data_IF_867027399912
#
_entry.id   IF_867027399912
#
_cell.length_a   1.000
_cell.length_b   1.000
_cell.length_c   1.000
_cell.angle_alpha   90.00
_cell.angle_beta   90.00
_cell.angle_gamma   90.00
#
_symmetry.space_group_name_H-M   'P 1'
#
loop_
_entity.id
_entity.type
_entity.pdbx_description
1 polymer ?
#
# COMPACT_ATOMS: atom_id res chain seq x y z
N UNK A 1 4.29 -37.28 6.14
CA UNK A 1 3.67 -36.19 6.38
C UNK A 1 2.18 -36.11 5.59
N UNK A 2 1.75 -35.11 6.02
CA UNK A 2 0.16 -35.38 5.58
C UNK A 2 0.35 -33.98 4.34
N UNK A 3 -0.62 -34.86 3.20
CA UNK A 3 -0.92 -34.01 2.04
C UNK A 3 -0.70 -32.64 2.24
N UNK A 4 -1.29 -31.75 3.05
CA UNK A 4 -1.70 -30.27 2.84
C UNK A 4 0.22 -29.83 3.46
N UNK A 5 0.46 -30.38 4.29
CA UNK A 5 2.16 -29.86 4.81
C UNK A 5 2.96 -30.08 3.40
N UNK A 6 2.91 -31.26 2.35
CA UNK A 6 3.42 -31.30 1.12
C UNK A 6 3.05 -30.26 0.43
N UNK A 7 2.50 -29.67 -0.01
CA UNK A 7 1.42 -28.78 -0.60
C UNK A 7 2.26 -27.51 -0.17
N UNK A 8 2.03 -27.25 0.65
CA UNK A 8 2.80 -25.98 1.36
C UNK A 8 4.07 -25.86 1.33
N UNK A 9 4.39 -27.19 1.72
CA UNK A 9 6.13 -26.92 1.21
C UNK A 9 6.17 -26.73 -0.22
N UNK A 10 5.60 -27.49 -0.98
CA UNK A 10 5.99 -27.46 -2.56
C UNK A 10 6.06 -25.87 -2.50
N UNK A 11 4.88 -25.19 -2.34
CA UNK A 11 4.48 -23.82 -2.44
C UNK A 11 5.34 -22.83 -2.25
N UNK A 12 5.47 -23.12 -1.39
CA UNK A 12 7.18 -22.42 -0.54
C UNK A 12 8.22 -22.10 -0.80
N UNK A 13 8.50 -23.30 -1.80
CA UNK A 13 9.91 -24.12 -2.55
C UNK A 13 9.95 -22.92 -3.91
N UNK A 14 8.09 -23.18 -4.30
CA UNK A 14 8.16 -22.52 -5.71
C UNK A 14 8.21 -20.78 -6.03
N UNK A 15 7.50 -20.41 -4.12
CA UNK A 15 7.58 -18.88 -3.90
C UNK A 15 9.18 -18.77 -3.66
N UNK A 16 10.43 -19.18 -3.40
CA UNK A 16 11.52 -18.59 -2.86
C UNK A 16 12.26 -18.98 -3.72
N UNK A 17 12.09 -19.93 -4.75
CA UNK A 17 12.51 -19.67 -6.46
C UNK A 17 12.14 -18.71 -7.26
N UNK A 18 10.55 -18.22 -7.62
CA UNK A 18 10.80 -17.35 -7.91
C UNK A 18 11.22 -15.84 -7.16
N UNK A 19 11.56 -15.73 -6.09
CA UNK A 19 11.92 -14.39 -5.67
C UNK A 19 13.58 -14.80 -6.30
N UNK A 20 13.95 -15.58 -6.12
CA UNK A 20 15.55 -15.82 -5.98
C UNK A 20 15.67 -15.00 -7.75
N UNK A 21 14.79 -15.79 -8.74
CA UNK A 21 14.71 -15.11 -9.92
C UNK A 21 14.78 -13.96 -10.58
N UNK A 22 13.43 -13.54 -9.50
CA UNK A 22 13.60 -12.37 -9.35
C UNK A 22 14.51 -11.18 -9.48
N UNK A 23 15.42 -11.34 -7.87
CA UNK A 23 16.58 -10.83 -7.73
C UNK A 23 17.74 -11.11 -8.38
N UNK A 24 17.78 -12.02 -9.40
CA UNK A 24 18.64 -12.26 -10.23
C UNK A 24 18.78 -11.39 -11.64
N UNK A 25 17.70 -11.24 -11.98
CA UNK A 25 16.94 -10.30 -12.94
C UNK A 25 17.36 -8.86 -12.61
N UNK A 26 16.75 -7.90 -10.99
CA UNK A 26 17.11 -6.63 -11.02
C UNK A 26 18.03 -6.32 -11.55
N UNK A 27 19.87 -6.67 -11.33
CA UNK A 27 20.55 -5.80 -11.99
C UNK A 27 20.90 -5.71 -13.48
N UNK A 28 19.84 -6.02 -14.17
CA UNK A 28 19.61 -5.38 -15.95
C UNK A 28 18.21 -4.79 -15.97
N UNK A 29 17.66 -3.86 -14.74
CA UNK A 29 16.89 -2.91 -14.51
C UNK A 29 17.37 -1.27 -13.30
N UNK A 30 19.00 -1.73 -13.43
CA UNK A 30 19.72 -0.78 -13.19
C UNK A 30 19.34 0.31 -13.90
N UNK A 31 19.73 2.01 -13.49
CA UNK A 31 19.82 3.27 -13.26
C UNK A 31 20.80 3.18 -15.07
N UNK A 32 20.39 3.65 -16.12
CA UNK A 32 21.21 3.94 -17.02
C UNK A 32 20.85 2.74 -18.30
N UNK A 33 20.43 1.57 -18.18
CA UNK A 33 19.98 0.56 -18.76
C UNK A 33 19.01 0.79 -19.63
N UNK A 34 18.65 0.21 -20.97
CA UNK A 34 17.91 1.02 -21.77
C UNK A 34 16.77 -0.20 -21.35
N UNK A 35 15.68 0.38 -21.30
CA UNK A 35 14.09 -0.47 -21.19
C UNK A 35 14.20 -1.24 -22.19
N UNK A 36 14.50 -1.10 -23.36
CA UNK A 36 14.40 -2.47 -24.50
C UNK A 36 15.47 -3.54 -24.27
N UNK A 37 16.09 -3.43 -23.68
CA UNK A 37 17.60 -4.37 -23.11
C UNK A 37 16.60 -5.56 -21.74
N UNK A 38 15.23 -4.34 -20.97
CA UNK A 38 14.86 -5.33 -19.99
C UNK A 38 14.39 -6.49 -20.09
N UNK A 39 15.16 -7.57 -19.37
CA UNK A 39 14.01 -9.08 -19.02
C UNK A 39 12.53 -8.68 -18.58
N UNK A 40 11.42 -8.04 -18.92
CA UNK A 40 10.52 -7.92 -18.15
C UNK A 40 9.61 -8.89 -18.71
N UNK A 41 9.92 -9.62 -19.77
CA UNK A 41 9.12 -10.95 -19.64
C UNK A 41 9.12 -11.94 -18.87
N UNK A 42 10.67 -12.26 -18.54
CA UNK A 42 10.93 -13.02 -17.55
C UNK A 42 10.86 -12.52 -16.03
N UNK A 43 10.90 -11.23 -16.09
CA UNK A 43 10.41 -10.57 -14.61
C UNK A 43 8.90 -11.04 -14.60
N UNK A 44 8.17 -10.38 -15.35
CA UNK A 44 6.25 -10.88 -15.41
C UNK A 44 6.24 -12.07 -15.17
N UNK A 45 6.61 -13.31 -15.84
CA UNK A 45 6.73 -14.81 -15.60
C UNK A 45 7.14 -14.66 -14.34
N UNK A 46 8.27 -14.68 -13.60
CA UNK A 46 8.26 -15.19 -12.52
C UNK A 46 7.73 -14.13 -11.09
N UNK A 47 7.08 -13.09 -11.26
CA UNK A 47 5.84 -12.52 -10.55
C UNK A 47 4.90 -13.35 -10.34
N UNK A 48 4.26 -13.65 -11.88
CA UNK A 48 2.95 -14.44 -12.17
C UNK A 48 3.02 -15.85 -11.17
N UNK A 49 4.15 -16.66 -11.44
CA UNK A 49 4.51 -18.20 -10.76
C UNK A 49 4.70 -18.03 -9.46
N UNK A 50 5.14 -16.60 -8.38
CA UNK A 50 5.30 -16.10 -6.83
C UNK A 50 3.83 -16.00 -6.47
N UNK A 51 3.07 -14.98 -7.55
CA UNK A 51 1.54 -15.08 -7.34
C UNK A 51 0.55 -16.69 -7.48
N UNK A 52 0.84 -17.15 -8.40
CA UNK A 52 0.49 -18.33 -8.18
C UNK A 52 0.35 -19.25 -7.18
N UNK A 53 2.31 -18.97 -6.89
CA UNK A 53 2.58 -20.14 -5.64
C UNK A 53 2.04 -19.42 -4.26
N UNK A 54 1.94 -18.71 -3.86
CA UNK A 54 1.24 -17.69 -2.69
C UNK A 54 -0.38 -17.85 -2.73
N UNK A 55 -0.99 -17.72 -3.84
CA UNK A 55 -2.57 -18.50 -4.20
C UNK A 55 -2.87 -19.82 -3.86
N UNK A 56 -1.95 -20.48 -4.22
CA UNK A 56 -2.31 -21.90 -3.64
C UNK A 56 -2.47 -21.92 -2.32
N UNK A 57 -1.44 -21.58 -1.77
CA UNK A 57 -2.11 -21.36 0.13
C UNK A 57 -3.16 -21.22 0.57
N UNK A 58 -3.90 -20.33 -0.11
CA UNK A 58 -5.44 -19.84 0.16
C UNK A 58 -6.51 -21.18 0.67
N UNK A 59 -6.19 -22.10 -0.48
CA UNK A 59 -7.02 -23.26 0.11
C UNK A 59 -6.78 -24.34 1.10
N UNK A 60 -5.10 -24.21 0.82
CA UNK A 60 -4.74 -24.91 2.13
C UNK A 60 -5.13 -24.50 3.06
N UNK A 61 -4.68 -23.36 3.98
CA UNK A 61 -5.23 -22.40 4.62
C UNK A 61 -6.47 -22.50 5.26
N UNK A 62 -7.22 -22.77 4.00
CA UNK A 62 -8.93 -22.87 4.60
C UNK A 62 -9.41 -24.48 5.60
N UNK A 63 -9.08 -25.67 4.99
CA UNK A 63 -8.96 -26.51 5.51
C UNK A 63 -8.30 -26.73 6.62
N UNK A 64 -6.89 -25.97 7.20
CA UNK A 64 -7.00 -26.03 8.65
C UNK A 64 -7.77 -25.66 9.89
N UNK A 65 -8.81 -24.35 9.33
CA UNK A 65 -9.67 -24.43 10.44
C UNK A 65 -11.04 -25.44 10.19
N UNK A 66 -11.27 -25.96 9.22
CA UNK A 66 -12.13 -26.90 8.93
C UNK A 66 -12.25 -28.33 9.55
N UNK A 67 -10.80 -28.50 9.82
CA UNK A 67 -10.57 -29.97 10.23
C UNK A 67 -10.13 -30.28 11.89
N UNK A 68 -10.74 -30.15 12.81
CA UNK A 68 -10.27 -30.31 14.08
C UNK A 68 -9.09 -31.26 14.42
N UNK A 69 -9.08 -32.36 13.62
CA UNK A 69 -8.10 -34.02 13.43
C UNK A 69 -6.59 -33.32 12.84
N UNK A 70 -6.50 -31.64 12.07
CA UNK A 70 -5.20 -31.42 11.75
C UNK A 70 -4.85 -30.55 12.62
N UNK A 71 -4.11 -30.83 13.57
CA UNK A 71 -3.35 -30.11 14.04
C UNK A 71 -2.07 -28.99 13.14
N UNK A 72 -2.06 -27.73 13.15
CA UNK A 72 -1.40 -27.29 12.39
C UNK A 72 0.22 -27.78 12.69
N UNK A 73 0.96 -28.15 12.33
CA UNK A 73 2.22 -28.75 13.24
C UNK A 73 2.67 -26.70 13.39
N UNK A 74 3.22 -27.13 14.75
CA UNK A 74 3.88 -26.07 15.88
C UNK A 74 5.25 -25.30 14.78
N UNK A 75 5.39 -26.37 13.47
CA UNK A 75 7.10 -25.77 12.67
C UNK A 75 6.27 -24.47 12.09
N UNK A 76 4.63 -24.99 11.76
CA UNK A 76 4.37 -24.32 10.36
C UNK A 76 4.69 -22.75 10.34
N UNK A 77 4.19 -22.75 11.72
CA UNK A 77 4.02 -20.76 11.53
C UNK A 77 5.50 -19.93 11.78
N UNK A 78 6.83 -20.59 12.46
CA UNK A 78 8.32 -20.20 12.18
C UNK A 78 8.56 -20.42 10.77
N UNK A 79 8.19 -21.49 10.48
CA UNK A 79 8.76 -21.56 8.52
C UNK A 79 7.98 -20.35 8.08
N UNK A 80 6.87 -20.08 8.04
CA UNK A 80 6.64 -18.60 7.74
C UNK A 80 7.05 -17.60 7.79
N UNK A 81 6.95 -17.15 9.12
CA UNK A 81 8.46 -16.34 9.58
C UNK A 81 9.54 -15.82 8.84
N UNK A 82 10.33 -17.29 9.28
CA UNK A 82 11.52 -17.21 8.70
C UNK A 82 11.79 -17.09 7.25
N UNK A 83 10.84 -17.78 6.00
CA UNK A 83 10.44 -17.34 4.78
C UNK A 83 10.47 -16.40 4.60
N UNK A 84 9.46 -15.71 4.74
CA UNK A 84 9.23 -14.14 4.71
C UNK A 84 10.26 -13.34 5.20
N UNK A 85 10.75 -13.37 6.28
CA UNK A 85 12.01 -12.41 6.75
C UNK A 85 13.38 -12.74 5.39
N UNK A 86 13.45 -14.33 5.00
CA UNK A 86 14.73 -14.02 4.02
C UNK A 86 14.24 -13.53 2.83
N UNK A 87 12.76 -13.76 2.54
CA UNK A 87 12.78 -13.05 1.12
C UNK A 87 12.75 -11.37 1.23
N UNK A 88 12.76 -10.69 2.35
CA UNK A 88 12.74 -9.60 2.54
C UNK A 88 14.10 -9.30 2.30
N UNK A 89 14.70 -9.86 3.27
CA UNK A 89 16.24 -9.82 2.87
C UNK A 89 17.04 -9.63 1.37
N UNK A 90 16.47 -10.44 1.10
CA UNK A 90 16.86 -11.12 -0.43
C UNK A 90 16.63 -10.07 -1.33
N UNK A 91 15.70 -9.25 -1.08
CA UNK A 91 15.32 -7.85 -1.78
C UNK A 91 16.12 -6.19 -1.16
N UNK A 92 16.97 -6.64 -0.38
CA UNK A 92 17.62 -5.60 0.41
C UNK A 92 18.64 -4.93 -0.37
N UNK A 93 19.36 -5.95 -1.33
CA UNK A 93 20.26 -5.86 -2.09
C UNK A 93 19.95 -5.70 -3.43
N UNK A 94 18.37 -5.73 -4.09
CA UNK A 94 18.27 -5.94 -5.04
C UNK A 94 18.33 -4.13 -5.97
N UNK A 95 18.35 -3.83 -6.67
CA UNK A 95 17.84 -2.89 -7.76
C UNK A 95 16.55 -2.64 -7.90
N UNK A 96 16.09 -1.34 -7.98
CA UNK A 96 14.72 -1.17 -7.79
C UNK A 96 14.32 -1.24 -9.48
N UNK A 97 13.34 -2.14 -9.86
CA UNK A 97 12.47 -2.64 -10.55
C UNK A 97 11.75 -1.36 -11.62
N UNK A 98 11.78 -0.35 -12.12
CA UNK A 98 10.70 0.74 -12.73
C UNK A 98 10.30 1.88 -11.58
N UNK A 99 10.75 1.66 -10.43
CA UNK A 99 10.14 2.52 -9.52
C UNK A 99 11.43 3.43 -8.67
N UNK A 100 11.45 4.49 -8.45
CA UNK A 100 12.37 5.78 -7.99
C UNK A 100 11.68 6.47 -6.72
N UNK A 101 10.38 6.30 -6.59
CA UNK A 101 9.99 6.97 -5.41
C UNK A 101 10.49 7.54 -4.23
N UNK A 102 11.38 6.03 -3.94
CA UNK A 102 12.47 6.25 -2.91
C UNK A 102 13.02 7.34 -2.77
N UNK A 103 13.41 7.77 -4.06
CA UNK A 103 14.53 8.99 -3.71
C UNK A 103 14.25 10.22 -3.32
N UNK A 104 12.62 10.43 -3.68
CA UNK A 104 11.70 11.57 -3.07
C UNK A 104 11.39 11.03 -1.39
N UNK A 105 11.62 9.93 -0.33
CA UNK A 105 11.92 9.98 0.34
C UNK A 105 12.76 10.09 1.32
N UNK A 106 14.28 9.64 0.55
CA UNK A 106 14.83 10.36 1.08
C UNK A 106 15.60 11.26 1.05
N UNK A 107 15.34 11.96 -0.03
CA UNK A 107 15.28 13.94 -0.02
C UNK A 107 14.96 14.23 1.19
N UNK A 108 13.19 14.18 1.36
CA UNK A 108 11.85 14.40 2.52
C UNK A 108 12.62 14.11 3.65
N UNK A 109 13.30 12.57 3.70
CA UNK A 109 13.82 12.80 4.77
C UNK A 109 15.46 13.66 5.16
N UNK A 110 15.59 13.78 4.45
CA UNK A 110 17.12 15.03 4.76
C UNK A 110 16.34 16.39 5.27
N UNK A 111 15.44 16.75 4.28
CA UNK A 111 15.12 18.06 4.49
C UNK A 111 14.35 17.89 6.29
N UNK A 112 13.60 17.00 6.08
CA UNK A 112 12.95 16.67 7.75
C UNK A 112 13.89 16.67 8.84
N UNK A 113 14.93 15.79 8.62
CA UNK A 113 15.98 15.47 9.58
C UNK A 113 16.59 17.16 9.71
N UNK A 114 16.93 17.33 9.61
CA UNK A 114 17.65 19.32 9.07
C UNK A 114 16.58 20.24 9.55
N UNK A 115 15.06 19.95 10.45
CA UNK A 115 14.65 20.86 10.83
C UNK A 115 13.74 21.62 10.26
N UNK A 116 13.89 21.68 8.70
CA UNK A 116 13.02 22.18 7.66
C UNK A 116 12.04 21.62 7.08
N UNK A 117 11.30 22.57 6.63
CA UNK A 117 9.32 22.19 6.65
C UNK A 117 9.55 21.51 5.13
N UNK A 118 9.35 20.27 4.49
CA UNK A 118 9.32 19.65 3.43
C UNK A 118 8.57 20.53 2.57
N UNK A 119 7.08 20.98 3.32
CA UNK A 119 6.23 21.49 2.37
C UNK A 119 6.47 22.92 1.96
N UNK A 120 7.74 23.61 2.04
CA UNK A 120 7.77 25.21 1.73
C UNK A 120 8.46 25.04 0.57
N UNK A 121 9.72 24.35 -0.45
CA UNK A 121 10.31 24.34 -1.11
C UNK A 121 10.62 22.87 -1.85
N UNK A 122 10.18 22.89 -3.06
CA UNK A 122 10.36 21.69 -4.14
C UNK A 122 12.06 21.29 -4.10
N UNK A 123 12.10 20.23 -4.36
CA UNK A 123 13.52 19.46 -4.56
C UNK A 123 14.10 20.82 -5.74
N UNK A 124 13.80 21.02 -6.65
CA UNK A 124 14.35 21.87 -7.91
C UNK A 124 14.60 23.18 -7.37
N UNK A 125 13.95 23.71 -6.46
CA UNK A 125 14.11 25.20 -5.72
C UNK A 125 15.45 24.81 -4.97
N UNK A 126 15.72 24.13 -4.49
CA UNK A 126 17.01 23.60 -2.90
C UNK A 126 18.24 23.21 -4.76
N UNK A 127 17.76 22.33 -5.26
CA UNK A 127 18.86 22.28 -6.39
C UNK A 127 19.28 23.85 -7.69
N UNK A 128 18.07 24.48 -7.66
CA UNK A 128 18.64 25.93 -8.11
C UNK A 128 19.72 27.06 -6.93
N UNK A 129 19.01 26.63 -6.16
CA UNK A 129 19.98 27.83 -4.89
C UNK A 129 21.29 27.10 -4.42
N UNK A 130 21.59 25.57 -4.75
CA UNK A 130 22.63 25.37 -4.90
C UNK A 130 23.92 25.66 -5.43
N UNK A 131 23.29 26.39 -6.76
CA UNK A 131 24.17 26.72 -7.74
C UNK A 131 25.31 28.00 -7.62
N UNK A 132 26.66 27.96 -8.23
CA UNK A 132 27.53 29.06 -7.91
C UNK A 132 26.79 30.25 -8.42
N UNK A 133 26.49 31.19 -7.47
CA UNK A 133 26.53 32.78 -7.98
C UNK A 133 24.22 32.92 -7.65
N UNK A 134 23.98 31.74 -6.85
CA UNK A 134 22.46 31.87 -6.90
C UNK A 134 22.16 32.83 -5.67
N UNK A 135 21.35 33.56 -5.77
CA UNK A 135 20.44 34.58 -4.64
C UNK A 135 19.45 33.63 -4.23
N UNK A 136 19.73 33.66 -2.53
CA UNK A 136 18.48 32.72 -1.76
C UNK A 136 18.09 33.48 -1.30
N UNK A 137 16.86 32.70 -0.29
CA UNK A 137 16.76 33.60 0.96
C UNK A 137 17.65 32.48 1.87
N UNK A 138 18.06 33.03 3.33
CA UNK A 138 18.98 32.26 4.05
C UNK A 138 18.54 30.69 4.67
N UNK A 139 17.15 30.52 4.61
CA UNK A 139 16.25 29.23 4.89
C UNK A 139 16.60 28.16 3.57
N UNK A 140 16.44 28.75 2.32
CA UNK A 140 16.66 27.87 0.83
C UNK A 140 18.22 27.54 1.03
N UNK A 141 19.11 29.07 1.20
CA UNK A 141 20.46 28.31 1.31
C UNK A 141 21.34 27.47 2.38
N UNK A 142 20.63 27.21 3.23
CA UNK A 142 21.24 26.38 4.36
C UNK A 142 20.24 24.53 3.69
N UNK A 143 19.10 24.41 3.08
CA UNK A 143 18.89 23.62 2.14
C UNK A 143 19.54 23.22 1.24
N UNK A 144 20.59 24.16 0.63
CA UNK A 144 21.15 23.86 -0.72
C UNK A 144 22.48 23.23 -0.36
N UNK A 145 23.12 23.24 1.05
CA UNK A 145 24.11 22.15 1.21
C UNK A 145 23.73 21.04 1.23
N UNK A 146 22.61 20.59 1.47
CA UNK A 146 21.84 19.01 1.38
C UNK A 146 22.16 18.68 0.49
N UNK A 147 22.55 19.33 -0.98
CA UNK A 147 22.38 19.30 -2.81
C UNK A 147 23.65 18.50 -2.89
N UNK A 148 24.87 19.61 -2.28
CA UNK A 148 26.01 19.19 -2.72
C UNK A 148 26.88 18.46 -2.10
N UNK A 149 26.47 17.40 -1.03
CA UNK A 149 27.44 16.57 -0.42
C UNK A 149 26.91 14.94 -0.45
N UNK A 150 25.83 14.43 -1.21
CA UNK A 150 25.81 12.86 -1.41
C UNK A 150 24.49 12.74 -2.27
N UNK A 151 24.23 14.15 -2.71
CA UNK A 151 22.55 14.18 -3.02
C UNK A 151 22.44 14.05 -4.80
N UNK A 152 24.24 14.19 -5.36
CA UNK A 152 24.09 15.08 -6.68
C UNK A 152 23.38 13.78 -7.88
N UNK A 153 23.43 12.79 -7.29
CA UNK A 153 22.51 11.14 -8.24
C UNK A 153 20.99 11.43 -7.59
N UNK A 154 20.80 11.92 -6.50
CA UNK A 154 19.67 11.64 -5.65
C UNK A 154 18.71 12.82 -6.68
N UNK A 155 18.73 13.85 -6.64
CA UNK A 155 17.99 15.12 -7.02
C UNK A 155 17.55 15.09 -8.34
N UNK A 156 18.73 14.86 -9.51
CA UNK A 156 18.37 14.13 -11.15
C UNK A 156 17.27 13.81 -11.17
N UNK A 157 16.81 12.68 -10.41
CA UNK A 157 16.07 11.33 -10.54
C UNK A 157 14.85 11.11 -9.67
N UNK A 158 14.60 12.77 -9.07
CA UNK A 158 13.33 12.44 -8.54
C UNK A 158 12.10 12.44 -9.40
N UNK A 159 11.24 12.24 -9.01
CA UNK A 159 9.69 12.07 -9.57
C UNK A 159 9.27 13.35 -9.75
N UNK A 160 8.74 14.01 -10.32
CA UNK A 160 8.32 16.06 -10.14
C UNK A 160 9.06 16.62 -9.32
N UNK A 161 10.51 16.84 -9.65
CA UNK A 161 11.15 17.92 -8.60
C UNK A 161 10.91 19.45 -8.33
N UNK A 162 9.98 19.79 -9.61
CA UNK A 162 9.27 21.09 -9.23
C UNK A 162 8.20 21.04 -8.13
N UNK A 163 7.70 20.16 -8.02
CA UNK A 163 6.32 19.97 -7.34
C UNK A 163 7.32 20.06 -5.07
N UNK A 164 6.43 20.70 -4.37
CA UNK A 164 6.40 20.15 -2.90
C UNK A 164 6.18 18.76 -2.83
N UNK A 165 6.45 18.62 -1.23
CA UNK A 165 6.18 16.95 -1.25
C UNK A 165 4.70 16.88 -0.94
N UNK A 166 3.88 14.98 -1.38
CA UNK A 166 2.75 15.14 -0.88
C UNK A 166 2.60 14.03 0.19
N UNK A 167 3.57 13.87 0.80
CA UNK A 167 3.46 12.63 2.17
C UNK A 167 3.12 13.55 3.07
N UNK A 168 2.39 12.82 3.68
CA UNK A 168 1.84 13.70 5.45
C UNK A 168 2.70 13.48 6.44
N UNK A 169 3.08 14.28 7.10
CA UNK A 169 4.33 14.39 8.40
C UNK A 169 4.75 13.43 9.04
N UNK A 170 3.85 12.49 9.40
CA UNK A 170 3.79 11.18 10.13
C UNK A 170 4.59 10.32 8.88
N UNK A 171 4.43 10.39 7.67
CA UNK A 171 5.65 9.55 6.60
C UNK A 171 6.95 10.53 6.70
N UNK A 172 6.52 11.54 7.10
CA UNK A 172 8.27 12.28 6.73
C UNK A 172 9.22 12.30 8.07
N UNK A 173 8.34 12.12 9.01
CA UNK A 173 8.75 11.71 10.51
C UNK A 173 9.76 10.28 10.45
N UNK A 174 9.14 9.22 9.69
CA UNK A 174 9.60 7.87 9.37
C UNK A 174 10.54 8.03 8.09
N UNK A 175 10.97 9.55 7.08
CA UNK A 175 11.77 9.08 6.23
C UNK A 175 13.18 9.96 6.89
N UNK A 176 13.02 10.50 8.34
CA UNK A 176 13.72 11.57 8.76
C UNK A 176 14.39 10.34 9.88
N UNK A 177 14.02 9.44 10.33
CA UNK A 177 14.47 8.43 11.03
C UNK A 177 15.20 7.51 9.79
N UNK A 178 14.81 7.53 9.18
CA UNK A 178 15.91 6.77 8.20
C UNK A 178 17.55 7.45 7.86
N UNK A 179 17.41 8.81 7.69
CA UNK A 179 18.14 9.70 7.21
C UNK A 179 19.01 9.78 8.51
N UNK A 180 18.79 9.60 9.98
CA UNK A 180 19.48 9.94 11.02
C UNK A 180 20.05 8.62 10.84
N UNK A 181 19.42 7.64 10.59
CA UNK A 181 20.50 5.95 10.57
C UNK A 181 21.38 6.04 10.06
N UNK A 182 21.45 6.00 8.44
CA UNK A 182 22.42 6.93 7.55
C UNK A 182 22.03 7.37 6.54
N UNK A 183 22.35 8.83 6.47
CA UNK A 183 21.89 9.50 5.77
C UNK A 183 21.94 9.07 3.91
N UNK A 184 20.94 9.52 3.19
CA UNK A 184 20.62 9.25 1.89
C UNK A 184 20.78 7.55 1.57
N UNK A 185 21.21 6.96 2.65
CA UNK A 185 20.97 5.21 2.45
C UNK A 185 20.10 4.59 1.94
N UNK A 186 19.33 3.78 1.12
CA UNK A 186 18.16 3.30 0.45
C UNK A 186 18.15 2.34 1.60
N UNK A 187 19.49 1.44 2.12
CA UNK A 187 19.19 0.10 3.30
C UNK A 187 18.78 0.56 4.46
N UNK A 188 18.77 1.86 4.66
CA UNK A 188 18.34 2.72 6.06
C UNK A 188 16.54 2.53 6.33
N UNK A 189 16.35 3.41 5.07
CA UNK A 189 14.89 3.39 4.89
C UNK A 189 14.13 1.82 5.01
N UNK A 190 14.79 1.02 4.15
CA UNK A 190 14.18 -0.47 4.09
C UNK A 190 14.25 -1.15 5.58
N UNK A 191 15.31 -0.36 6.48
CA UNK A 191 15.54 -1.48 7.45
C UNK A 191 14.31 -0.28 8.54
N UNK A 192 13.78 0.81 8.15
CA UNK A 192 12.97 1.45 8.95
C UNK A 192 11.78 1.12 8.90
N UNK A 193 11.33 0.36 7.61
CA UNK A 193 10.06 -0.38 6.92
C UNK A 193 9.59 -1.86 7.69
N UNK A 194 11.12 -2.21 7.88
CA UNK A 194 11.02 -3.87 7.98
C UNK A 194 10.60 -3.53 9.45
N UNK A 195 10.98 -2.69 10.26
CA UNK A 195 10.52 -2.51 11.82
C UNK A 195 9.28 -2.43 11.96
N UNK A 196 8.44 -1.33 10.89
CA UNK A 196 7.30 -1.07 11.02
C UNK A 196 6.13 -1.71 10.66
N UNK A 197 6.75 -3.01 9.60
CA UNK A 197 6.19 -3.83 9.41
C UNK A 197 6.10 -5.00 10.00
N UNK A 198 7.39 -5.55 10.64
CA UNK A 198 7.14 -6.10 12.20
C UNK A 198 6.63 -6.22 13.21
N UNK A 199 5.79 -4.48 13.12
CA UNK A 199 5.10 -4.18 14.47
C UNK A 199 3.65 -4.32 13.57
N UNK A 200 3.37 -4.39 12.70
CA UNK A 200 2.40 -4.66 11.52
C UNK A 200 1.85 -6.01 11.51
N UNK A 201 3.23 -6.96 11.39
CA UNK A 201 2.75 -8.50 11.95
C UNK A 201 2.29 -8.83 13.23
N UNK A 202 3.08 -7.72 14.18
CA UNK A 202 3.02 -8.03 15.53
C UNK A 202 1.56 -8.25 15.60
N UNK A 203 0.90 -6.91 15.45
CA UNK A 203 -0.82 -6.15 15.19
C UNK A 203 -1.25 -7.17 15.03
N UNK A 204 -1.09 -8.09 13.49
CA UNK A 204 -1.75 -9.06 12.73
C UNK A 204 -1.75 -10.35 13.56
N UNK A 205 -1.21 -10.85 13.90
CA UNK A 205 -0.87 -11.87 14.61
C UNK A 205 -1.49 -11.58 16.46
N UNK A 206 -1.82 -10.72 16.91
CA UNK A 206 -2.55 -10.75 18.04
C UNK A 206 -3.67 -10.53 17.91
N UNK A 207 -4.38 -10.34 16.39
CA UNK A 207 -5.22 -9.95 16.07
C UNK A 207 -5.84 -11.09 15.59
N UNK A 208 -5.52 -12.13 15.18
CA UNK A 208 -5.94 -13.40 14.67
C UNK A 208 -5.54 -14.09 15.72
N UNK A 209 -5.20 -14.24 16.86
CA UNK A 209 -5.42 -14.64 18.19
C UNK A 209 -6.52 -14.16 18.86
N UNK A 210 -6.52 -13.20 18.96
CA UNK A 210 -8.04 -12.33 19.44
C UNK A 210 -9.47 -13.10 19.07
N UNK A 211 -9.45 -13.64 18.00
CA UNK A 211 -10.40 -14.28 17.36
C UNK A 211 -10.18 -15.64 17.15
N UNK A 212 -9.59 -16.27 17.93
CA UNK A 212 -9.16 -17.78 17.73
C UNK A 212 -8.88 -18.09 16.07
N UNK A 213 -8.38 -17.59 15.70
CA UNK A 213 -8.26 -17.80 13.82
C UNK A 213 -6.78 -17.91 14.16
N UNK A 214 -5.77 -19.13 13.41
CA UNK A 214 -5.01 -19.60 12.74
C UNK A 214 -3.86 -18.84 12.84
N UNK A 215 -2.62 -18.67 13.67
CA UNK A 215 -1.41 -17.97 13.23
C UNK A 215 -1.30 -18.17 11.45
N UNK A 216 -1.28 -19.05 11.41
CA UNK A 216 -0.35 -19.47 9.74
C UNK A 216 -1.18 -18.98 8.76
N UNK A 217 -2.66 -18.67 9.30
CA UNK A 217 -3.50 -17.48 8.18
C UNK A 217 -2.36 -15.94 7.96
N UNK A 218 -1.85 -15.19 8.70
CA UNK A 218 -0.34 -14.82 8.08
C UNK A 218 0.40 -14.97 7.40
N UNK A 219 0.06 -15.72 6.75
CA UNK A 219 1.19 -16.58 5.57
C UNK A 219 0.17 -15.42 4.51
N UNK A 220 -0.50 -15.54 4.20
CA UNK A 220 -1.15 -14.54 3.43
C UNK A 220 -1.12 -13.02 3.21
N UNK A 221 -0.63 -12.43 4.44
CA UNK A 221 -0.02 -10.97 4.47
C UNK A 221 1.52 -11.75 4.13
N UNK A 222 1.97 -11.75 5.06
CA UNK A 222 3.93 -12.49 5.59
C UNK A 222 4.43 -12.84 4.02
N UNK A 223 4.09 -13.60 3.55
CA UNK A 223 4.74 -14.33 2.54
C UNK A 223 3.93 -13.72 0.76
N UNK A 224 2.76 -12.31 0.53
CA UNK A 224 2.70 -12.04 -0.50
C UNK A 224 3.44 -11.18 -1.45
N UNK A 225 3.55 -12.02 -2.32
CA UNK A 225 4.62 -11.38 -3.35
C UNK A 225 4.43 -10.15 -3.82
N UNK A 226 3.61 -9.64 -3.85
CA UNK A 226 3.56 -8.10 -4.46
C UNK A 226 3.84 -7.23 -3.08
N UNK A 227 3.06 -7.68 -1.71
CA UNK A 227 3.77 -6.65 -0.45
C UNK A 227 5.20 -6.93 -0.25
N UNK A 228 5.79 -8.17 -0.56
CA UNK A 228 7.30 -8.02 -0.31
C UNK A 228 8.15 -7.23 -1.14
N UNK A 229 7.66 -7.67 -2.37
CA UNK A 229 8.36 -6.80 -3.57
C UNK A 229 8.00 -5.36 -3.77
N UNK A 230 6.58 -4.82 -3.84
CA UNK A 230 6.74 -3.20 -3.37
C UNK A 230 7.13 -2.59 -2.23
N UNK A 231 7.50 -3.06 -1.35
CA UNK A 231 7.97 -2.66 -0.31
C UNK A 231 9.24 -3.01 0.02
N UNK A 232 9.85 -3.97 -0.95
CA UNK A 232 11.57 -4.18 -0.39
C UNK A 232 12.76 -4.11 -1.95
N UNK A 233 11.67 -3.70 -3.15
CA UNK A 233 12.21 -3.58 -4.36
C UNK A 233 11.67 -2.72 -4.77
N UNK A 234 10.64 -1.84 -4.54
CA UNK A 234 10.31 -0.32 -5.04
C UNK A 234 10.22 0.47 -4.09
N UNK A 235 10.05 0.07 -3.17
CA UNK A 235 10.17 0.72 -1.68
C UNK A 235 9.24 1.26 -1.63
N UNK A 236 7.76 1.36 -1.77
CA UNK A 236 6.60 1.59 -1.45
C UNK A 236 6.66 2.17 -0.21
N UNK A 237 6.15 3.28 0.55
CA UNK A 237 6.19 3.43 1.82
C UNK A 237 4.28 2.96 2.67
N UNK A 238 3.54 2.45 1.93
CA UNK A 238 2.39 2.42 2.27
C UNK A 238 2.59 0.46 3.07
N UNK A 239 3.59 0.22 3.10
CA UNK A 239 3.66 -0.62 4.20
C UNK A 239 3.62 0.11 5.97
N UNK A 240 3.90 1.27 6.58
CA UNK A 240 3.98 1.98 7.05
C UNK A 240 2.28 1.92 8.13
N UNK A 241 1.17 2.12 7.00
CA UNK A 241 -0.31 1.72 7.48
C UNK A 241 -0.58 0.59 7.98
N UNK A 242 0.41 -0.29 7.90
CA UNK A 242 -0.47 -1.65 8.46
C UNK A 242 -0.27 -1.75 9.64
N UNK A 243 0.55 -1.36 10.42
CA UNK A 243 0.96 -1.58 12.21
C UNK A 243 -0.40 -0.57 12.40
N UNK A 244 -0.73 0.73 12.38
CA UNK A 244 -1.61 1.87 12.93
C UNK A 244 -2.87 1.52 12.40
N UNK A 245 -3.22 0.78 11.24
CA UNK A 245 -4.52 0.59 11.16
C UNK A 245 -4.70 -0.96 11.71
N UNK A 246 -4.51 -2.20 12.04
CA UNK A 246 -4.26 -3.76 12.06
C UNK A 246 -4.85 -3.39 13.86
N UNK A 247 -3.42 -2.60 14.20
CA UNK A 247 -3.44 -2.01 16.04
C UNK A 247 -4.95 -1.09 16.27
N UNK A 248 -5.83 -0.79 15.46
CA UNK A 248 -6.87 -0.29 15.51
C UNK A 248 -8.15 -0.75 15.39
N UNK A 249 -7.59 -1.42 14.63
CA UNK A 249 -8.91 -3.04 14.36
C UNK A 249 -8.92 -3.85 15.21
N UNK A 250 -7.82 -4.13 16.10
CA UNK A 250 -7.16 -4.94 17.12
C UNK A 250 -8.25 -4.19 18.14
N UNK A 251 -7.78 -3.39 18.92
CA UNK A 251 -8.55 -2.06 19.88
C UNK A 251 -9.80 -1.56 19.74
N UNK A 252 -10.05 -1.10 18.40
CA UNK A 252 -11.66 -0.72 18.05
C UNK A 252 -12.79 -1.11 18.80
N UNK A 253 -12.89 -2.60 20.05
CA UNK A 253 -14.03 -3.06 20.61
C UNK A 253 -13.93 -2.74 21.65
N UNK A 254 -12.50 -2.80 22.30
CA UNK A 254 -12.05 -2.51 23.89
C UNK A 254 -12.07 -1.65 24.36
N UNK A 255 -10.54 -0.85 23.68
CA UNK A 255 -10.04 0.57 24.10
C UNK A 255 -10.36 1.65 22.83
N UNK A 256 -11.37 1.97 22.63
CA UNK A 256 -11.89 2.95 21.09
C UNK A 256 -10.80 3.98 20.94
N UNK A 257 -10.39 4.56 22.20
CA UNK A 257 -9.20 5.42 22.27
C UNK A 257 -8.14 5.50 21.70
N UNK A 258 -7.59 3.88 21.97
CA UNK A 258 -6.20 3.44 21.39
C UNK A 258 -6.39 3.47 20.10
N UNK A 259 -7.87 2.93 19.97
CA UNK A 259 -7.96 2.29 18.26
C UNK A 259 -8.10 3.86 17.54
N UNK A 260 -8.51 5.29 18.54
CA UNK A 260 -8.82 6.27 17.45
C UNK A 260 -7.09 6.65 17.39
N UNK A 261 -6.29 6.72 18.18
CA UNK A 261 -4.87 7.45 18.45
C UNK A 261 -4.50 6.48 17.44
N UNK A 262 -4.39 5.31 17.21
CA UNK A 262 -4.10 4.22 15.81
C UNK A 262 -4.56 5.05 14.67
N UNK A 263 -5.93 5.07 14.32
CA UNK A 263 -6.64 5.55 13.11
C UNK A 263 -5.54 7.08 12.37
N UNK A 264 -5.59 7.81 13.66
CA UNK A 264 -5.21 9.53 13.43
C UNK A 264 -3.64 8.91 12.87
N UNK A 265 -2.70 8.48 13.60
CA UNK A 265 -1.94 8.09 13.17
C UNK A 265 -1.38 7.29 11.71
N UNK A 266 -2.66 6.55 11.34
CA UNK A 266 -2.84 5.86 10.28
C UNK A 266 -3.18 6.79 9.14
N UNK A 267 -4.03 7.93 9.19
CA UNK A 267 -4.19 9.38 8.38
C UNK A 267 -2.86 10.48 8.44
N UNK A 268 -2.49 10.48 9.46
CA UNK A 268 -0.93 11.27 9.07
C UNK A 268 0.37 10.63 8.48
N UNK A 269 -0.10 9.45 8.17
CA UNK A 269 0.80 8.73 7.45
C UNK A 269 0.06 8.98 5.86
N UNK A 270 -0.79 8.36 5.61
CA UNK A 270 -1.94 8.51 4.54
C UNK A 270 -3.43 8.91 4.52
N UNK A 271 -3.92 9.77 4.06
CA UNK A 271 -5.19 10.25 4.65
C UNK A 271 -6.54 9.32 4.90
N UNK A 272 -6.77 8.58 3.54
CA UNK A 272 -7.48 7.23 2.91
C UNK A 272 -7.96 6.75 4.18
N UNK A 273 -7.20 6.11 5.15
CA UNK A 273 -7.79 5.39 6.21
C UNK A 273 -8.76 6.18 7.40
N UNK A 274 -9.01 7.32 7.08
CA UNK A 274 -10.09 7.74 7.96
C UNK A 274 -11.76 7.33 7.24
N UNK A 275 -11.77 6.86 5.64
CA UNK A 275 -12.88 5.95 5.18
C UNK A 275 -12.86 4.72 6.93
N UNK A 276 -11.78 4.25 7.18
CA UNK A 276 -12.11 3.19 8.04
C UNK A 276 -13.24 3.30 9.12
N UNK A 277 -13.19 4.65 9.76
CA UNK A 277 -13.77 4.59 10.79
C UNK A 277 -14.97 4.30 11.28
N UNK A 278 -16.28 4.64 10.78
CA UNK A 278 -17.52 4.43 10.83
C UNK A 278 -17.82 2.38 10.82
N UNK A 279 -17.04 2.13 10.11
CA UNK A 279 -17.00 0.53 10.28
C UNK A 279 -16.05 0.12 11.39
N UNK A 280 -14.90 0.48 11.85
CA UNK A 280 -14.05 0.45 13.00
C UNK A 280 -15.27 0.33 13.91
N UNK A 281 -15.37 1.90 14.27
CA UNK A 281 -16.06 1.93 15.69
C UNK A 281 -17.77 2.03 15.74
N UNK A 282 -18.59 1.11 14.64
CA UNK A 282 -19.67 0.74 14.98
C UNK A 282 -20.41 0.17 15.73
N UNK A 283 -19.51 -0.53 16.71
CA UNK A 283 -20.43 -1.31 17.57
C UNK A 283 -20.57 0.02 18.79
N UNK A 284 -19.98 1.38 18.73
CA UNK A 284 -20.28 2.79 19.96
C UNK A 284 -21.82 3.37 19.11
N UNK A 285 -21.85 2.91 18.10
CA UNK A 285 -23.21 4.15 17.81
C UNK A 285 -23.75 3.95 17.95
N UNK A 286 -24.33 3.04 19.04
CA UNK A 286 -25.97 3.39 20.21
C UNK A 286 -25.73 3.76 20.99
N UNK A 287 -23.94 4.41 21.46
CA UNK A 287 -23.15 5.46 22.44
C UNK A 287 -23.08 6.56 22.00
N UNK A 288 -23.95 7.64 21.53
CA UNK A 288 -23.49 8.62 20.82
C UNK A 288 -22.61 9.39 21.28
N UNK A 289 -22.18 9.76 22.75
CA UNK A 289 -21.58 10.42 23.50
C UNK A 289 -20.36 10.23 22.76
N UNK A 290 -19.99 8.79 23.09
CA UNK A 290 -18.74 7.90 23.10
C UNK A 290 -18.96 8.23 21.63
N UNK A 291 -19.61 7.43 20.34
CA UNK A 291 -19.02 7.93 19.30
C UNK A 291 -18.30 8.47 18.07
N UNK A 292 -19.46 9.97 18.87
CA UNK A 292 -18.95 11.55 18.07
C UNK A 292 -17.78 11.92 18.95
N UNK A 293 -17.46 11.78 20.48
CA UNK A 293 -16.51 11.94 21.37
C UNK A 293 -15.05 11.03 20.24
N UNK A 294 -15.06 9.36 20.07
CA UNK A 294 -14.55 9.11 19.22
C UNK A 294 -13.77 9.92 17.58
N UNK A 295 -15.18 10.14 17.17
CA UNK A 295 -14.95 11.10 15.96
C UNK A 295 -14.26 12.11 15.93
N UNK A 296 -14.42 12.90 16.69
CA UNK A 296 -13.90 14.35 17.61
C UNK A 296 -12.51 14.30 17.62
N UNK A 297 -12.04 13.14 18.15
CA UNK A 297 -11.21 12.96 18.80
C UNK A 297 -9.89 12.08 17.24
N UNK A 298 -10.65 11.90 17.01
CA UNK A 298 -9.51 11.12 15.19
C UNK A 298 -9.40 12.95 14.69
N UNK A 299 -10.63 13.73 14.24
CA UNK A 299 -11.04 14.62 13.85
C UNK A 299 -9.84 15.82 14.65
N UNK A 300 -9.80 15.99 15.47
CA UNK A 300 -8.85 16.99 16.09
C UNK A 300 -7.20 16.63 15.89
N UNK A 301 -6.92 15.21 16.45
CA UNK A 301 -5.47 14.88 16.02
C UNK A 301 -5.23 14.70 14.77
N UNK A 302 -5.61 14.17 13.95
CA UNK A 302 -5.66 14.06 12.37
C UNK A 302 -5.14 15.71 11.90
N UNK A 303 -6.21 16.63 12.07
CA UNK A 303 -5.79 17.80 11.92
C UNK A 303 -4.80 18.54 12.19
N UNK A 304 -4.22 18.10 13.87
CA UNK A 304 -3.15 18.68 13.92
C UNK A 304 -1.64 18.00 13.47
N UNK A 305 -2.11 17.01 13.26
CA UNK A 305 -0.79 16.18 12.61
C UNK A 305 -0.54 16.58 11.33
N UNK A 306 -1.83 16.71 10.85
CA UNK A 306 -1.69 17.44 9.33
C UNK A 306 -1.07 18.92 9.23
N UNK A 307 -1.20 19.73 10.18
CA UNK A 307 -1.33 20.88 10.73
C UNK A 307 -0.17 21.72 9.16
N UNK A 308 1.18 21.26 9.35
CA UNK A 308 2.42 22.07 8.59
C UNK A 308 2.19 21.72 7.08
N UNK A 309 1.49 20.55 6.60
CA UNK A 309 1.09 20.42 5.64
C UNK A 309 -0.32 21.80 5.14
N UNK A 310 -0.85 21.77 5.93
CA UNK A 310 -2.40 22.33 5.86
C UNK A 310 -1.97 23.68 5.53
N UNK A 311 -1.24 24.16 6.33
CA UNK A 311 -0.88 25.36 6.53
C UNK A 311 0.49 25.97 5.22
N UNK A 312 0.80 24.98 4.64
CA UNK A 312 1.37 24.96 3.43
C UNK A 312 0.98 24.82 1.80
N UNK A 313 -0.43 24.87 1.88
CA UNK A 313 -1.55 24.45 0.79
C UNK A 313 -1.47 25.81 0.40
N UNK A 314 -1.27 25.80 -0.96
CA UNK A 314 -1.35 26.70 -2.19
C UNK A 314 -1.82 25.95 -3.49
N UNK A 315 -1.63 26.76 -4.54
CA UNK A 315 -2.41 26.33 -5.99
C UNK A 315 -1.19 25.50 -6.38
N UNK A 316 0.32 25.78 -6.25
CA UNK A 316 1.68 24.91 -6.29
C UNK A 316 1.74 24.38 -5.66
N UNK A 317 1.05 23.98 -4.65
CA UNK A 317 1.92 22.32 -3.73
C UNK A 317 1.50 20.95 -4.29
N UNK A 318 2.22 20.34 -4.10
CA UNK A 318 2.25 19.06 -4.79
C UNK A 318 0.84 18.39 -4.40
N UNK A 319 0.33 18.14 -3.22
CA UNK A 319 -1.12 17.19 -2.66
C UNK A 319 -1.68 17.96 -4.08
N UNK A 320 -1.88 18.73 -3.97
CA UNK A 320 -3.12 20.00 -4.68
C UNK A 320 -2.74 19.16 -6.36
N UNK A 321 -1.70 19.47 -6.94
CA UNK A 321 -1.61 19.16 -8.41
C UNK A 321 -1.54 17.38 -8.29
N UNK A 322 -0.93 17.00 -7.34
CA UNK A 322 -1.42 15.33 -7.53
C UNK A 322 -2.59 15.17 -7.33
N UNK A 323 -3.75 15.68 -6.27
CA UNK A 323 -4.88 14.91 -6.27
C UNK A 323 -5.84 15.95 -7.66
N UNK A 324 -5.44 16.61 -8.08
CA UNK A 324 -6.14 17.00 -9.45
C UNK A 324 -5.64 16.71 -10.86
N UNK A 325 -4.64 16.62 -10.95
CA UNK A 325 -3.94 15.89 -11.95
C UNK A 325 -3.60 14.03 -12.52
N UNK A 326 -3.21 13.42 -11.07
CA UNK A 326 -2.61 12.14 -11.41
C UNK A 326 -3.39 10.92 -11.40
N UNK A 327 -3.53 10.68 -12.61
CA UNK A 327 -4.40 9.48 -13.05
C UNK A 327 -3.55 8.22 -13.69
N UNK A 328 -3.22 7.26 -13.37
CA UNK A 328 -2.45 6.55 -13.90
C UNK A 328 -2.91 4.84 -13.09
N UNK A 329 -2.13 3.94 -14.63
CA UNK A 329 -3.30 2.50 -14.25
C UNK A 329 -4.34 2.15 -13.71
N UNK A 330 -5.43 3.07 -13.78
CA UNK A 330 -6.64 3.35 -13.18
C UNK A 330 -8.10 2.04 -13.95
N UNK A 331 -8.63 1.40 -13.29
CA UNK A 331 -9.54 0.91 -13.87
C UNK A 331 -11.04 1.61 -13.89
N UNK A 332 -11.52 1.59 -12.79
CA UNK A 332 -13.34 2.12 -12.84
C UNK A 332 -13.34 3.69 -13.22
N UNK A 333 -11.92 4.50 -12.76
CA UNK A 333 -11.99 6.00 -12.68
C UNK A 333 -12.60 6.31 -14.35
N UNK A 334 -12.02 5.79 -15.46
CA UNK A 334 -11.87 6.45 -16.27
C UNK A 334 -13.29 6.48 -16.79
N UNK A 335 -14.21 5.56 -16.37
CA UNK A 335 -15.45 4.69 -16.93
C UNK A 335 -16.41 6.35 -16.43
N UNK A 336 -15.95 6.92 -15.12
CA UNK A 336 -16.76 7.01 -14.27
C UNK A 336 -16.68 8.74 -15.05
N UNK A 337 -15.35 8.80 -15.17
CA UNK A 337 -15.15 10.57 -15.60
C UNK A 337 -15.55 10.94 -16.72
N UNK A 338 -15.66 9.75 -18.19
CA UNK A 338 -15.92 9.94 -19.48
C UNK A 338 -17.61 9.78 -19.79
N UNK A 339 -18.45 9.39 -18.36
CA UNK A 339 -19.47 9.81 -18.45
C UNK A 339 -20.12 10.82 -17.72
N UNK A 340 -19.23 11.19 -17.06
CA UNK A 340 -19.44 12.41 -16.39
C UNK A 340 -18.85 13.76 -17.56
N UNK A 341 -17.94 13.87 -18.39
CA UNK A 341 -17.78 14.31 -19.89
C UNK A 341 -19.11 14.40 -20.44
N UNK A 342 -19.93 13.89 -20.71
CA UNK A 342 -20.77 14.02 -21.55
C UNK A 342 -21.64 14.93 -20.76
N UNK A 343 -21.40 15.58 -19.69
CA UNK A 343 -22.69 16.48 -19.17
C UNK A 343 -21.84 17.94 -18.62
N UNK A 344 -20.54 17.64 -18.07
CA UNK A 344 -19.82 18.41 -17.19
C UNK A 344 -18.34 18.89 -17.92
N UNK A 345 -18.19 20.29 -17.70
CA UNK A 345 -17.02 21.02 -18.52
C UNK A 345 -15.53 20.03 -18.36
N UNK A 346 -15.45 20.28 -16.26
CA UNK A 346 -14.19 19.34 -15.53
C UNK A 346 -14.98 18.08 -14.86
N UNK A 347 -15.00 16.91 -16.23
CA UNK A 347 -15.38 15.44 -15.64
C UNK A 347 -14.14 14.92 -14.56
N UNK A 348 -12.95 15.48 -14.74
CA UNK A 348 -11.85 14.94 -13.77
C UNK A 348 -12.16 15.05 -12.49
N UNK A 349 -12.09 15.97 -12.32
CA UNK A 349 -12.95 16.89 -10.94
C UNK A 349 -14.07 16.12 -10.25
N UNK A 350 -15.15 16.43 -11.59
CA UNK A 350 -15.85 16.14 -10.90
C UNK A 350 -16.10 14.32 -10.53
N UNK A 351 -15.82 13.51 -11.46
CA UNK A 351 -15.36 12.29 -10.86
C UNK A 351 -14.90 11.93 -10.02
N UNK A 352 -13.65 12.61 -9.51
CA UNK A 352 -13.28 12.59 -7.83
C UNK A 352 -14.28 12.62 -7.13
N UNK A 353 -14.89 13.74 -7.03
CA UNK A 353 -15.72 14.24 -6.07
C UNK A 353 -17.12 13.16 -5.54
N UNK A 354 -17.52 12.67 -7.02
CA UNK A 354 -18.58 11.48 -7.23
C UNK A 354 -18.25 10.03 -6.74
N UNK A 355 -16.65 10.27 -6.51
CA UNK A 355 -16.05 8.75 -6.17
C UNK A 355 -15.84 8.84 -4.56
N UNK A 356 -15.16 9.79 -4.33
CA UNK A 356 -15.18 10.31 -3.25
C UNK A 356 -16.37 9.91 -2.05
N UNK A 357 -17.76 10.48 -2.36
CA UNK A 357 -19.30 10.15 -1.96
C UNK A 357 -19.52 9.42 -1.98
N UNK A 358 -19.13 8.55 -3.11
CA UNK A 358 -19.32 6.33 -3.02
C UNK A 358 -18.71 5.91 -2.16
N UNK A 359 -17.73 6.39 -2.05
CA UNK A 359 -16.76 5.47 -0.91
C UNK A 359 -17.10 5.83 0.42
N UNK A 360 -17.49 6.97 0.30
CA UNK A 360 -17.57 7.63 2.01
C UNK A 360 -19.28 7.10 1.88
N UNK A 361 -20.03 7.34 1.27
CA UNK A 361 -21.41 6.28 1.42
C UNK A 361 -21.62 5.04 1.57
N UNK A 362 -20.60 3.94 1.11
CA UNK A 362 -20.31 2.98 1.09
C UNK A 362 -19.75 2.64 2.97
N UNK A 363 -18.88 3.50 3.13
CA UNK A 363 -18.26 3.13 4.17
C UNK A 363 -19.48 3.15 5.57
N UNK A 364 -19.88 4.47 5.60
CA UNK A 364 -21.44 4.89 6.29
C UNK A 364 -22.63 3.75 6.28
N UNK A 365 -22.73 3.34 5.08
CA UNK A 365 -23.39 1.93 5.12
C UNK A 365 -23.08 1.05 5.71
N UNK A 366 -21.62 0.36 5.17
CA UNK A 366 -21.30 -0.30 6.42
C UNK A 366 -21.00 -0.24 7.75
N UNK A 367 -20.79 0.95 7.98
CA UNK A 367 -20.96 1.30 9.92
C UNK A 367 -22.31 1.39 10.42
N UNK A 368 -23.11 2.04 9.38
CA UNK A 368 -24.70 2.45 10.37
C UNK A 368 -25.85 0.86 10.01
N UNK A 369 -25.37 0.60 8.88
CA UNK A 369 -27.02 -0.05 8.28
C UNK A 369 -26.61 -1.77 8.59
N UNK A 370 -25.12 -2.00 8.37
CA UNK A 370 -24.73 -3.38 8.41
C UNK A 370 -24.95 -3.81 10.00
N UNK A 371 -25.35 -5.24 10.48
CA UNK A 371 -25.26 -5.58 11.51
C UNK A 371 -23.74 -5.59 12.66
N UNK A 372 -23.56 -5.05 13.64
CA UNK A 372 -22.79 -5.22 14.55
C UNK A 372 -21.57 -5.91 15.40
N UNK A 373 -21.96 -7.47 14.32
CA UNK A 373 -21.36 -8.55 14.47
C UNK A 373 -19.52 -8.07 14.13
N UNK A 374 -18.90 -8.67 15.33
CA UNK A 374 -16.99 -7.34 15.37
C UNK A 374 -16.49 -8.79 14.05
N UNK A 375 -16.97 -10.20 13.83
CA UNK A 375 -16.53 -10.96 13.24
C UNK A 375 -16.44 -10.50 11.53
N UNK A 376 -17.63 -9.64 10.97
CA UNK A 376 -17.49 -8.95 9.86
C UNK A 376 -16.87 -7.84 9.62
N UNK A 377 -16.15 -7.27 10.88
CA UNK A 377 -15.27 -6.09 11.03
C UNK A 377 -14.45 -6.30 9.52
N UNK A 378 -13.81 -7.66 9.93
CA UNK A 378 -12.19 -7.27 9.23
C UNK A 378 -12.76 -7.07 7.36
N UNK A 379 -13.99 -7.94 7.20
CA UNK A 379 -14.52 -8.30 5.75
C UNK A 379 -14.76 -7.13 5.39
N UNK A 380 -15.34 -6.27 6.13
CA UNK A 380 -15.98 -5.10 5.77
C UNK A 380 -14.69 -4.28 5.18
N UNK A 381 -13.96 -3.99 6.36
CA UNK A 381 -12.45 -3.16 5.86
C UNK A 381 -12.03 -3.72 4.37
N UNK A 382 -11.81 -5.02 4.14
CA UNK A 382 -11.48 -5.86 3.41
C UNK A 382 -11.81 -4.80 1.71
N UNK A 383 -13.49 -5.07 2.06
CA UNK A 383 -13.73 -4.73 0.67
C UNK A 383 -14.08 -2.91 0.58
N UNK A 384 -14.11 -2.14 1.58
CA UNK A 384 -13.85 -1.00 1.49
C UNK A 384 -12.23 -0.61 0.45
N UNK A 385 -11.68 -0.89 1.41
CA UNK A 385 -10.26 -0.65 0.90
C UNK A 385 -9.76 -1.44 -0.40
N UNK A 386 -10.78 -2.34 -0.58
CA UNK A 386 -10.72 -2.91 -2.32
C UNK A 386 -11.07 -2.38 -2.89
N UNK A 387 -12.36 -1.67 -2.52
CA UNK A 387 -13.34 -0.51 -3.25
C UNK A 387 -12.35 0.57 -3.19
N UNK A 388 -11.98 0.85 -2.57
CA UNK A 388 -10.88 2.14 -2.88
C UNK A 388 -9.92 2.25 -3.72
N UNK A 389 -9.10 1.23 -4.41
CA UNK A 389 -8.34 0.75 -5.22
C UNK A 389 -9.03 0.67 -6.32
N UNK A 390 -10.24 -0.03 -6.63
CA UNK A 390 -10.84 -0.24 -7.86
C UNK A 390 -11.52 1.07 -8.52
N UNK A 391 -12.00 2.20 -7.76
CA UNK A 391 -12.35 3.39 -7.89
C UNK A 391 -11.51 4.38 -7.97
N UNK A 392 -10.18 3.99 -7.48
CA UNK A 392 -9.20 5.22 -7.56
C UNK A 392 -8.96 5.53 -8.86
N UNK A 393 -8.43 6.92 -8.92
CA UNK A 393 -7.74 7.56 -10.08
C UNK A 393 -6.20 6.87 -10.48
N UNK A 394 -5.87 6.09 -9.08
CA UNK A 394 -4.47 5.48 -9.45
C UNK A 394 -4.43 4.13 -9.44
N UNK A 395 -4.32 3.19 -9.89
CA UNK A 395 -3.81 2.00 -8.99
C UNK A 395 -2.87 0.64 -9.31
N UNK A 396 -2.12 1.23 -8.40
CA UNK A 396 -0.80 1.37 -8.35
C UNK A 396 -0.95 -0.64 -7.66
N UNK A 397 0.37 -1.71 -7.70
CA UNK A 397 0.11 -2.65 -7.13
C UNK A 397 0.33 -2.63 -5.59
N UNK A 398 1.43 -1.16 -4.91
CA UNK A 398 1.31 -1.73 -3.88
C UNK A 398 0.66 -0.85 -2.93
N UNK A 399 -0.29 -0.36 -3.38
CA UNK A 399 -2.09 -0.01 -3.03
C UNK A 399 -2.91 -1.61 -2.50
N UNK A 400 -2.57 -2.05 -3.22
CA UNK A 400 -3.04 -3.83 -2.92
C UNK A 400 -2.73 -3.89 -1.15
N UNK A 401 -1.71 -3.74 -0.77
CA UNK A 401 -1.64 -3.56 1.04
C UNK A 401 -2.57 -3.28 2.02
N UNK A 402 -3.57 -2.00 1.14
CA UNK A 402 -4.63 -1.58 1.74
C UNK A 402 -5.83 -2.35 2.32
N UNK A 403 -5.82 -3.33 1.03
CA UNK A 403 -7.00 -4.68 1.70
C UNK A 403 -6.35 -5.79 1.62
N UNK A 404 -4.96 -6.10 1.12
CA UNK A 404 -4.82 -7.30 1.52
C UNK A 404 -4.29 -7.49 3.43
N UNK A 405 -4.04 -6.36 3.78
CA UNK A 405 -3.49 -6.77 5.00
C UNK A 405 -4.74 -7.37 6.25
N UNK A 406 -5.91 -7.03 5.93
CA UNK A 406 -7.01 -7.49 5.92
C UNK A 406 -7.57 -8.97 5.72
N UNK A 407 -7.17 -9.56 4.47
CA UNK A 407 -7.44 -11.02 3.73
C UNK A 407 -6.68 -11.97 5.16
N UNK A 408 -5.86 -12.19 6.32
CA UNK A 408 -5.56 -13.11 6.93
C UNK A 408 -7.04 -13.56 7.91
N UNK A 409 -8.16 -12.44 8.01
CA UNK A 409 -9.37 -12.70 8.84
C UNK A 409 -10.39 -13.07 8.10
N UNK A 410 -9.98 -13.05 6.98
CA UNK A 410 -11.74 -13.20 5.56
C UNK A 410 -11.07 -14.35 5.07
N UNK A 411 -10.46 -15.50 5.22
CA UNK A 411 -10.10 -16.29 4.42
C UNK A 411 -11.23 -17.04 4.24
N UNK A 412 -12.22 -17.19 4.81
CA UNK A 412 -13.42 -18.13 4.23
C UNK A 412 -14.54 -17.09 4.20
N UNK A 413 -14.61 -15.97 3.99
CA UNK A 413 -15.48 -14.92 3.22
C UNK A 413 -14.78 -15.07 1.83
N UNK A 414 -16.32 -15.07 0.69
CA UNK A 414 -16.69 -14.65 -0.51
C UNK A 414 -15.54 -13.83 -0.98
N UNK A 415 -15.47 -12.85 -0.27
CA UNK A 415 -14.28 -11.98 -1.24
C UNK A 415 -12.59 -12.10 -1.07
N UNK A 416 -12.72 -13.16 -0.64
CA UNK A 416 -11.28 -13.45 -0.45
C UNK A 416 -10.19 -13.88 -1.83
N UNK A 417 -11.01 -14.87 -2.56
CA UNK A 417 -10.84 -15.80 -3.51
C UNK A 417 -10.46 -14.61 -4.62
N UNK A 418 -11.63 -13.65 -4.93
CA UNK A 418 -11.43 -12.77 -6.30
C UNK A 418 -10.29 -11.39 -5.81
N UNK A 419 -10.20 -11.16 -4.49
CA UNK A 419 -9.15 -9.95 -4.26
C UNK A 419 -7.61 -10.55 -4.13
N UNK A 420 -7.60 -11.96 -3.76
CA UNK A 420 -6.45 -12.88 -3.88
C UNK A 420 -5.81 -12.31 -5.18
N UNK A 421 -6.66 -12.83 -6.17
CA UNK A 421 -6.15 -12.71 -7.46
C UNK A 421 -5.49 -11.69 -8.16
N UNK A 422 -5.75 -10.17 -7.68
CA UNK A 422 -4.80 -9.10 -7.63
C UNK A 422 -3.44 -9.15 -7.41
N UNK A 423 -2.83 -10.62 -6.76
CA UNK A 423 -1.53 -10.73 -6.58
C UNK A 423 -0.96 -11.10 -7.64
N UNK A 424 -1.38 -11.86 -8.67
CA UNK A 424 -0.96 -12.03 -9.94
C UNK A 424 -1.51 -11.22 -10.66
N UNK A 425 -2.92 -10.66 -11.09
CA UNK A 425 -3.08 -9.51 -12.06
C UNK A 425 -2.03 -8.44 -11.80
N UNK A 426 -1.12 -8.12 -10.90
CA UNK A 426 -0.35 -7.05 -10.65
C UNK A 426 1.38 -7.26 -11.44
N UNK A 427 1.18 -8.39 -12.06
CA UNK A 427 2.52 -8.66 -12.64
C UNK A 427 2.51 -7.77 -14.34
N UNK A 428 1.03 -7.14 -14.31
CA UNK A 428 0.48 -6.37 -15.75
C UNK A 428 1.14 -5.13 -15.67
N UNK A 429 1.23 -4.71 -14.26
CA UNK A 429 1.96 -3.02 -14.37
C UNK A 429 2.97 -3.02 -14.65
N UNK A 430 4.10 -3.82 -14.37
CA UNK A 430 5.61 -3.91 -14.62
C UNK A 430 5.60 -4.08 -16.01
N UNK A 431 4.99 -4.86 -16.72
CA UNK A 431 4.58 -4.94 -18.36
C UNK A 431 4.52 -3.86 -19.21
N UNK A 432 3.63 -2.54 -18.65
CA UNK A 432 3.52 -1.69 -19.16
C UNK A 432 4.85 -0.68 -19.34
N UNK A 433 6.02 -0.43 -18.80
CA UNK A 433 7.09 -0.22 -19.13
C UNK A 433 7.74 -0.46 -20.23
N UNK A 434 8.19 -1.97 -20.98
CA UNK A 434 8.85 -1.97 -21.94
C UNK A 434 7.52 -1.88 -22.72
N UNK A 435 6.21 -1.86 -22.68
CA UNK A 435 5.23 -1.50 -23.66
C UNK A 435 4.99 -0.46 -24.36
N UNK A 436 5.16 0.45 -23.33
CA UNK A 436 5.33 2.18 -23.22
C UNK A 436 6.52 2.50 -24.36
N UNK A 437 7.56 1.73 -23.59
CA UNK A 437 8.80 2.24 -24.35
C UNK A 437 8.52 1.36 -26.16
N UNK A 438 8.04 0.03 -26.53
CA UNK A 438 8.01 -0.19 -27.45
C UNK A 438 6.79 0.22 -28.49
N UNK A 439 6.29 2.03 -28.18
CA UNK A 439 4.97 2.27 -28.82
C UNK A 439 3.47 1.29 -28.62
N UNK A 440 3.48 0.10 -27.49
CA UNK A 440 2.75 -0.67 -27.63
C UNK A 440 1.43 -0.25 -25.95
N UNK A 441 1.51 1.34 -25.63
CA UNK A 441 0.53 1.12 -24.67
C UNK A 441 -0.52 0.85 -24.27
N UNK A 442 -1.01 1.37 -25.66
CA UNK A 442 -2.49 0.84 -25.59
C UNK A 442 -2.76 -0.28 -25.54
N UNK A 443 -1.75 -1.59 -26.00
CA UNK A 443 -2.27 -2.69 -25.35
C UNK A 443 -2.27 -2.91 -23.70
N UNK A 444 -1.57 -2.47 -23.15
CA UNK A 444 -1.54 -2.41 -21.97
C UNK A 444 -3.18 -1.74 -20.92
N UNK A 445 -3.17 -0.75 -22.17
CA UNK A 445 -4.66 0.03 -21.36
C UNK A 445 -5.70 -1.07 -21.73
N UNK A 446 -6.10 -1.37 -22.77
CA UNK A 446 -6.76 -2.05 -23.81
C UNK A 446 -7.41 -3.47 -23.25
N UNK A 447 -6.11 -3.69 -22.59
CA UNK A 447 -6.20 -5.51 -22.99
C UNK A 447 -5.79 -5.93 -21.23
N UNK A 448 -4.17 -5.54 -20.67
CA UNK A 448 -3.58 -5.84 -19.46
C UNK A 448 -4.42 -5.28 -18.38
N UNK A 449 -4.53 -4.11 -18.08
CA UNK A 449 -5.28 -3.46 -17.33
C UNK A 449 -6.45 -3.88 -17.07
N UNK A 450 -7.98 -4.87 -17.90
CA UNK A 450 -8.62 -4.77 -17.89
C UNK A 450 -8.56 -6.60 -17.29
N UNK A 451 -7.83 -7.28 -17.91
CA UNK A 451 -7.29 -8.63 -17.19
C UNK A 451 -7.31 -8.18 -15.80
N UNK A 452 -5.94 -7.50 -15.31
CA UNK A 452 -5.52 -7.60 -14.17
C UNK A 452 -6.57 -7.30 -13.18
N UNK A 453 -7.42 -6.49 -13.21
CA UNK A 453 -8.66 -5.65 -12.41
C UNK A 453 -9.90 -6.44 -12.39
N UNK A 454 -10.38 -6.68 -13.95
CA UNK A 454 -11.68 -7.57 -14.26
C UNK A 454 -12.08 -8.72 -14.12
N UNK A 455 -10.74 -9.72 -13.86
CA UNK A 455 -10.66 -10.73 -13.74
C UNK A 455 -11.07 -11.46 -11.98
N UNK A 456 -10.36 -10.79 -11.29
CA UNK A 456 -10.70 -10.46 -10.01
C UNK A 456 -12.25 -9.88 -9.75
N UNK A 457 -12.52 -8.99 -10.37
CA UNK A 457 -13.73 -7.98 -10.12
C UNK A 457 -14.86 -9.27 -10.13
N UNK A 458 -15.17 -10.36 -11.58
CA UNK A 458 -15.40 -11.00 -12.10
C UNK A 458 -16.17 -12.03 -11.05
N UNK A 459 -15.00 -12.24 -10.63
CA UNK A 459 -14.95 -13.41 -9.62
C UNK A 459 -15.44 -13.58 -8.50
N UNK A 460 -14.98 -11.77 -8.45
CA UNK A 460 -15.45 -11.15 -6.63
C UNK A 460 -17.38 -11.16 -6.93
N UNK A 461 -17.58 -10.53 -7.54
CA UNK A 461 -19.27 -10.82 -8.15
C UNK A 461 -19.86 -12.13 -8.47
N UNK A 462 -19.29 -13.46 -8.86
CA UNK A 462 -19.69 -13.85 -9.01
C UNK A 462 -19.61 -15.05 -7.56
N UNK A 463 -18.69 -15.00 -6.96
CA UNK A 463 -18.65 -15.51 -5.23
C UNK A 463 -19.95 -14.56 -4.68
N UNK A 464 -19.71 -13.50 -4.89
CA UNK A 464 -20.75 -12.74 -3.60
C UNK A 464 -22.29 -13.31 -4.25
N UNK A 465 -22.58 -13.54 -5.39
CA UNK A 465 -23.71 -14.06 -5.76
C UNK A 465 -24.33 -15.01 -5.25
N UNK A 466 -23.41 -15.84 -5.62
CA UNK A 466 -23.48 -17.65 -4.54
C UNK A 466 -23.25 -17.40 -3.44
N UNK A 467 -22.68 -16.46 -3.02
CA UNK A 467 -22.68 -16.24 -1.51
C UNK A 467 -24.63 -16.18 -0.92
N UNK A 468 -25.17 -15.41 -1.85
CA UNK A 468 -26.54 -14.98 -1.91
C UNK A 468 -27.74 -15.49 -1.58
N UNK A 469 -27.45 -16.70 -2.82
CA UNK A 469 -28.44 -17.51 -3.07
C UNK A 469 -28.48 -18.82 -2.33
N UNK A 470 -27.38 -18.88 -0.96
CA UNK A 470 -27.08 -20.02 0.24
C UNK A 470 -27.60 -19.18 1.08
N UNK A 471 -28.40 -18.08 1.28
CA UNK A 471 -29.18 -17.78 2.52
C UNK A 471 -30.28 -17.51 2.36
#
# INVERSE_FOLDING_TARGET
MPRSIQLFSASAIVLAGAFLCIYLLTPAFAVGTMITEHPAVAFCAAMVIAGLAWLSLLPILRRFKLSPKISVPAIIFPAVFVLGLLLRILLFGSESVYENDYRRYLWDGAVTANGANPYEYSPSEIYEASKPGASSVPSLARLAVLSNVEADGLTNDINSPVLTTIYPPAAQGVFALAYWIAPFKLWALKLVFLFFELLGLAALLAGLRARGLPLSWSALYWLNPIIIFTTYNGVHMDVLLVAPILSALLWSQRRPIIAALMLSLAAAIKIWPLLLAPVLFRQWRDKPVIYFGIAGLIAVLTSLSLLPMILSLDESAGIVAYSANWVNSSFLFPGVRDALGLFIEDPNRAARYVIAAILTGFSLWLGFITPKDPERVPSHLLLLAAALVFLSPTGYPWYFIWFLMFLPFAVSHWSARGLALLTIGAAAYFARFKMGEAGHYNIYIRVLLPLEFGIPLAVLMWDGLKARSRV
#
